data_IF_193114957955
#
_entry.id   IF_193114957955
#
_cell.length_a   1.000
_cell.length_b   1.000
_cell.length_c   1.000
_cell.angle_alpha   90.00
_cell.angle_beta   90.00
_cell.angle_gamma   90.00
#
_symmetry.space_group_name_H-M   'P 1'
#
loop_
_entity.id
_entity.type
_entity.pdbx_description
1 polymer ?
#
# COMPACT_ATOMS: atom_id res chain seq x y z
N UNK A 1 32.00 -35.75 -25.58
CA UNK A 1 32.31 -34.63 -26.19
C UNK A 1 31.25 -33.87 -26.80
N UNK A 2 30.89 -32.29 -27.03
CA UNK A 2 30.36 -31.68 -25.52
C UNK A 2 29.19 -30.55 -26.38
N UNK A 3 28.31 -30.19 -25.43
CA UNK A 3 28.33 -29.01 -24.64
C UNK A 3 26.89 -28.77 -24.30
N UNK A 4 27.08 -28.40 -22.87
CA UNK A 4 26.45 -27.04 -22.21
C UNK A 4 25.44 -26.50 -22.80
N UNK A 5 24.40 -26.57 -21.33
CA UNK A 5 23.74 -25.24 -20.98
C UNK A 5 23.46 -25.16 -19.64
N UNK A 6 23.76 -24.52 -18.64
CA UNK A 6 22.89 -24.64 -17.44
C UNK A 6 21.69 -23.65 -17.59
N UNK A 7 20.79 -24.26 -17.10
CA UNK A 7 19.50 -23.56 -16.87
C UNK A 7 19.52 -23.31 -15.73
N UNK A 8 20.10 -22.17 -15.20
CA UNK A 8 19.61 -21.29 -13.83
C UNK A 8 17.98 -20.51 -14.07
N UNK A 9 17.29 -21.23 -13.30
CA UNK A 9 16.21 -20.42 -13.64
C UNK A 9 16.31 -19.61 -12.13
N UNK A 10 17.32 -18.42 -12.00
CA UNK A 10 17.10 -17.31 -10.83
C UNK A 10 15.66 -16.70 -11.29
N UNK A 11 15.24 -16.69 -10.05
CA UNK A 11 14.47 -15.82 -9.46
C UNK A 11 12.99 -15.47 -9.74
N UNK A 12 12.25 -14.82 -8.93
CA UNK A 12 12.17 -14.11 -7.96
C UNK A 12 11.22 -13.95 -6.82
N UNK A 13 11.73 -14.10 -5.57
CA UNK A 13 11.00 -13.78 -4.12
C UNK A 13 9.78 -12.41 -4.74
N UNK A 14 8.91 -12.69 -5.92
CA UNK A 14 7.97 -10.88 -5.36
C UNK A 14 6.79 -11.46 -4.52
N UNK A 15 7.26 -10.76 -3.35
CA UNK A 15 5.56 -10.93 -2.26
C UNK A 15 4.69 -9.97 -3.12
N UNK A 16 3.26 -10.82 -2.89
CA UNK A 16 2.17 -10.02 -3.41
C UNK A 16 0.89 -10.89 -3.29
N UNK A 17 0.96 -10.96 -1.73
CA UNK A 17 -0.16 -11.72 -1.43
C UNK A 17 -1.26 -12.67 -1.88
N UNK A 18 -0.70 -13.89 -1.94
CA UNK A 18 -1.66 -14.88 -2.21
C UNK A 18 -1.62 -16.08 -1.13
N UNK A 19 -2.79 -16.09 -0.48
CA UNK A 19 -3.14 -17.35 0.42
C UNK A 19 -4.82 -17.35 0.18
N UNK A 20 -5.61 -17.68 -0.34
CA UNK A 20 -7.12 -18.42 -0.30
C UNK A 20 -7.80 -18.45 1.35
N UNK A 21 -9.21 -18.72 1.62
CA UNK A 21 -10.08 -18.58 1.67
C UNK A 21 -11.05 -17.61 2.21
N UNK A 22 -11.95 -17.26 2.07
CA UNK A 22 -13.37 -17.84 1.42
C UNK A 22 -14.72 -16.51 1.00
N UNK A 23 -15.55 -16.16 0.69
CA UNK A 23 -17.30 -15.30 0.51
C UNK A 23 -16.39 -13.97 -0.49
N UNK A 24 -16.73 -14.04 -1.43
CA UNK A 24 -17.12 -12.91 -2.51
C UNK A 24 -17.67 -11.56 -1.96
N UNK A 25 -17.16 -11.25 -1.20
CA UNK A 25 -16.57 -9.65 -0.66
C UNK A 25 -16.02 -8.90 -1.48
N UNK A 26 -15.89 -7.61 -2.29
CA UNK A 26 -14.81 -7.27 -3.41
C UNK A 26 -13.31 -7.12 -2.88
N UNK A 27 -12.04 -8.14 -2.90
CA UNK A 27 -11.26 -7.64 -2.47
C UNK A 27 -10.46 -6.54 -1.99
N UNK A 28 -10.60 -6.17 -0.60
CA UNK A 28 -9.96 -4.63 0.07
C UNK A 28 -8.88 -4.20 -1.19
N UNK A 29 -9.05 -3.19 -2.52
CA UNK A 29 -8.41 -2.87 -2.96
C UNK A 29 -7.67 -1.53 -2.15
N UNK A 30 -6.10 -1.78 -2.23
CA UNK A 30 -5.34 -0.65 -1.09
C UNK A 30 -4.79 -0.51 -2.83
N UNK A 31 -3.82 0.98 -2.94
CA UNK A 31 -2.51 1.39 -3.32
C UNK A 31 -1.49 0.33 -3.96
N UNK A 32 -0.85 0.75 -5.22
CA UNK A 32 0.23 -0.26 -5.33
C UNK A 32 0.97 -0.07 -4.03
N UNK A 33 1.37 1.02 -3.83
CA UNK A 33 2.55 1.01 -2.41
C UNK A 33 1.90 0.98 -1.15
N UNK A 34 0.73 0.32 -0.65
CA UNK A 34 0.34 -0.03 0.68
C UNK A 34 -0.30 -1.58 -0.09
N UNK A 35 0.29 -2.74 1.25
CA UNK A 35 -0.30 -3.58 1.74
C UNK A 35 -1.56 -3.51 2.10
N UNK A 36 -2.51 -5.12 1.58
CA UNK A 36 -4.05 -4.84 2.25
C UNK A 36 -3.40 -5.94 3.48
N UNK A 37 -3.93 -5.12 4.62
CA UNK A 37 -4.20 -5.95 5.95
C UNK A 37 -5.39 -6.08 6.68
N UNK A 38 -5.47 -7.31 7.02
CA UNK A 38 -6.55 -7.80 7.69
C UNK A 38 -6.88 -7.55 8.69
N UNK A 39 -7.62 -7.26 9.46
CA UNK A 39 -7.67 -6.81 11.24
C UNK A 39 -8.17 -7.78 11.73
N UNK A 40 -7.98 -8.17 13.14
CA UNK A 40 -8.88 -9.36 13.67
C UNK A 40 -9.98 -8.82 14.20
N UNK A 41 -10.03 -7.69 13.67
CA UNK A 41 -11.98 -7.19 13.96
C UNK A 41 -12.80 -7.54 12.68
N UNK A 42 -12.34 -8.04 11.88
CA UNK A 42 -12.53 -8.50 10.38
C UNK A 42 -12.82 -7.30 9.42
N UNK A 43 -12.49 -6.28 9.85
CA UNK A 43 -12.21 -4.63 9.41
C UNK A 43 -10.85 -5.08 8.10
N UNK A 44 -10.62 -4.99 6.54
CA UNK A 44 -9.70 -4.45 6.25
C UNK A 44 -8.82 -3.05 6.18
N UNK A 45 -7.66 -3.03 6.05
CA UNK A 45 -7.43 -1.30 5.97
C UNK A 45 -6.25 -1.93 5.01
N UNK A 46 -5.80 -0.45 4.41
CA UNK A 46 -4.08 -0.74 3.90
C UNK A 46 -3.55 0.50 4.92
N UNK A 47 -2.57 -1.00 4.96
CA UNK A 47 -1.38 -0.24 5.81
C UNK A 47 0.29 -0.57 5.37
N UNK A 48 0.82 -0.16 5.72
CA UNK A 48 2.42 -0.54 5.48
C UNK A 48 3.24 -1.59 6.30
N UNK A 49 3.88 -2.75 5.39
CA UNK A 49 4.69 -3.36 6.29
C UNK A 49 5.90 -2.62 6.74
N UNK A 50 6.45 -2.99 7.99
CA UNK A 50 8.16 -1.93 7.95
C UNK A 50 9.15 -2.16 7.71
N UNK A 51 9.03 -3.54 6.59
CA UNK A 51 9.77 -3.67 5.55
C UNK A 51 10.01 -2.50 4.56
N UNK A 52 8.34 -2.05 4.29
CA UNK A 52 8.48 -1.20 2.56
C UNK A 52 8.50 -0.15 3.01
N UNK A 53 10.19 0.75 3.19
CA UNK A 53 10.30 2.45 3.10
C UNK A 53 9.61 3.16 1.99
N UNK A 54 9.40 2.59 0.78
CA UNK A 54 8.47 3.62 0.03
C UNK A 54 6.90 3.67 0.48
N UNK A 55 6.20 2.50 0.91
CA UNK A 55 4.51 2.92 1.79
C UNK A 55 4.81 3.70 2.56
N UNK A 56 6.09 3.62 3.63
CA UNK A 56 6.00 4.54 5.15
C UNK A 56 6.51 6.27 4.68
N UNK A 57 7.06 6.18 3.42
CA UNK A 57 7.11 7.58 2.63
C UNK A 57 5.68 8.39 2.52
N UNK A 58 4.83 7.46 1.92
CA UNK A 58 3.90 8.00 1.73
C UNK A 58 2.56 7.93 2.79
N UNK A 59 2.57 7.18 3.82
CA UNK A 59 1.89 6.99 5.07
C UNK A 59 2.09 8.27 5.80
N UNK A 60 3.63 9.00 5.72
CA UNK A 60 4.35 9.96 6.52
C UNK A 60 3.98 11.11 5.77
N UNK A 61 3.28 10.94 4.43
CA UNK A 61 2.32 11.79 3.40
C UNK A 61 3.98 12.67 3.00
N UNK A 62 5.17 12.16 2.84
CA UNK A 62 6.16 12.57 2.35
C UNK A 62 6.40 12.18 0.72
N UNK A 63 5.67 11.28 0.12
CA UNK A 63 5.33 10.92 -1.12
C UNK A 63 4.10 11.32 -1.60
N UNK A 64 3.71 11.94 -2.91
CA UNK A 64 2.15 11.94 -3.56
C UNK A 64 2.03 10.89 -3.97
N UNK A 65 0.66 10.36 -4.05
CA UNK A 65 0.46 9.19 -4.51
C UNK A 65 -0.02 9.46 -6.01
N UNK A 66 0.21 8.27 -6.61
CA UNK A 66 -0.56 8.38 -8.02
C UNK A 66 -1.28 8.64 -8.47
N UNK A 67 -1.53 9.64 -9.59
CA UNK A 67 -3.12 9.98 -9.72
C UNK A 67 -4.23 8.72 -10.31
N UNK A 68 -3.64 7.15 -10.81
CA UNK A 68 -4.48 6.51 -10.59
C UNK A 68 -4.91 5.34 -8.93
N UNK A 69 -3.90 5.81 -8.18
CA UNK A 69 -4.15 5.82 -6.43
C UNK A 69 -5.31 6.51 -6.03
N UNK A 70 -5.08 8.29 -6.73
CA UNK A 70 -6.00 8.61 -5.72
C UNK A 70 -7.02 8.78 -6.61
N UNK A 71 -7.47 8.50 -7.62
CA UNK A 71 -8.60 8.45 -8.64
C UNK A 71 -9.30 7.18 -7.84
N UNK A 72 -8.75 5.96 -7.99
CA UNK A 72 -9.37 4.92 -7.14
C UNK A 72 -10.06 5.05 -5.57
N UNK A 73 -9.28 5.68 -4.96
CA UNK A 73 -9.99 6.06 -3.43
C UNK A 73 -11.20 6.96 -3.36
N UNK A 74 -10.74 7.97 -4.53
CA UNK A 74 -12.02 9.17 -4.74
C UNK A 74 -13.25 8.41 -5.25
N UNK A 75 -12.97 7.42 -6.60
CA UNK A 75 -14.16 6.52 -6.72
C UNK A 75 -14.95 5.64 -5.80
N UNK A 76 -14.18 5.68 -4.87
CA UNK A 76 -14.40 4.79 -3.77
C UNK A 76 -14.12 2.93 -4.40
N UNK A 77 -13.00 2.83 -5.28
CA UNK A 77 -12.80 1.70 -5.25
C UNK A 77 -11.64 1.09 -4.80
N UNK A 78 -10.80 2.02 -3.69
CA UNK A 78 -9.98 1.32 -3.52
C UNK A 78 -10.51 2.11 -1.88
N UNK A 79 -10.04 1.05 -0.53
CA UNK A 79 -9.74 1.82 0.74
C UNK A 79 -8.88 3.23 0.64
N UNK A 80 -9.30 4.21 1.42
CA UNK A 80 -8.24 4.83 1.98
C UNK A 80 -7.09 4.11 2.93
N UNK A 81 -5.77 4.68 3.29
CA UNK A 81 -4.92 4.30 3.89
C UNK A 81 -5.05 4.49 5.18
N UNK A 82 -4.22 3.98 5.84
CA UNK A 82 -3.94 4.52 6.86
C UNK A 82 -2.19 5.05 7.03
N UNK A 83 -3.09 6.78 7.67
CA UNK A 83 -1.68 7.50 7.85
C UNK A 83 -1.11 7.68 9.17
N UNK A 84 0.25 7.81 9.12
CA UNK A 84 0.60 7.91 10.37
C UNK A 84 0.07 8.86 11.59
N UNK A 85 0.24 10.36 10.59
CA UNK A 85 -0.06 11.79 11.15
C UNK A 85 -1.64 11.90 11.90
N UNK A 86 -2.15 11.09 11.11
CA UNK A 86 -4.02 11.28 10.63
C UNK A 86 -4.69 10.88 9.63
N UNK A 87 -5.93 11.38 9.03
CA UNK A 87 -6.65 10.56 8.12
C UNK A 87 -6.37 10.78 6.35
N UNK A 88 -6.05 10.33 5.31
CA UNK A 88 -6.05 10.32 4.36
C UNK A 88 -6.77 11.16 3.68
N UNK A 89 -6.34 12.60 3.14
CA UNK A 89 -6.84 13.89 2.68
C UNK A 89 -7.06 12.83 1.01
N UNK A 90 -8.19 13.36 0.25
CA UNK A 90 -8.47 12.58 -0.82
C UNK A 90 -8.63 14.19 -1.55
N UNK A 91 -8.69 15.09 -0.94
CA UNK A 91 -8.53 16.27 -1.79
C UNK A 91 -7.02 16.54 -2.49
N UNK A 92 -6.18 16.38 -1.70
CA UNK A 92 -4.91 16.38 -1.57
C UNK A 92 -3.94 15.34 -2.59
N UNK A 93 -4.51 13.75 -2.43
CA UNK A 93 -4.46 12.77 -2.56
C UNK A 93 -2.66 12.08 -1.87
N UNK A 94 -2.76 12.87 -0.48
CA UNK A 94 -1.76 12.17 0.21
C UNK A 94 -1.93 12.27 2.00
N UNK A 95 -1.32 11.92 2.55
CA UNK A 95 -1.32 11.75 4.22
C UNK A 95 -0.75 12.93 4.60
N UNK A 96 -1.33 13.55 5.91
CA UNK A 96 -0.23 14.67 6.56
C UNK A 96 0.39 14.04 6.66
N UNK A 97 1.64 15.63 6.66
CA UNK A 97 2.95 15.68 7.00
C UNK A 97 2.96 16.14 8.46
N UNK A 98 4.04 15.03 9.38
CA UNK A 98 4.51 15.79 10.84
C UNK A 98 4.41 17.40 10.92
N UNK A 99 5.10 17.47 9.77
CA UNK A 99 5.45 19.30 9.90
C UNK A 99 4.15 20.11 9.35
N UNK A 100 3.06 19.42 9.19
CA UNK A 100 2.25 20.27 8.71
C UNK A 100 0.71 20.69 10.07
N UNK A 101 1.40 19.77 10.99
CA UNK A 101 1.11 19.92 12.54
C UNK A 101 2.01 20.94 12.78
N UNK A 102 2.04 22.28 12.52
CA UNK A 102 3.12 23.71 13.29
C UNK A 102 2.71 23.13 14.90
N UNK A 103 4.58 23.25 14.87
CA UNK A 103 4.58 23.51 16.90
C UNK A 103 4.61 25.18 16.53
N UNK A 104 3.26 25.93 16.86
CA UNK A 104 3.41 27.27 17.02
C UNK A 104 1.66 26.83 17.69
N UNK A 105 1.47 27.53 18.84
CA UNK A 105 2.32 28.01 19.87
C UNK A 105 1.89 27.73 21.44
#
# INVERSE_FOLDING_TARGET
MPRDDSNVIENDTKGGSDTHSVEEEPPCMCPTEFAVRRFSNGTCGCDCFDKERDCLRYKKGKEYFSLKDKWCIKIGKCQPPICEYGKFSQKTGRCPRLNEKSPFF
#
